data_IF_755834407170
#
_entry.id   IF_755834407170
#
_cell.length_a   1.000
_cell.length_b   1.000
_cell.length_c   1.000
_cell.angle_alpha   90.00
_cell.angle_beta   90.00
_cell.angle_gamma   90.00
#
_symmetry.space_group_name_H-M   'P 1'
#
loop_
_entity.id
_entity.type
_entity.pdbx_description
1 polymer ?
#
# COMPACT_ATOMS: atom_id res chain seq x y z
N UNK A 1 -9.83 -6.99 -22.31
CA UNK A 1 -10.23 -6.73 -20.99
C UNK A 1 -9.50 -5.24 -21.28
N UNK A 2 -10.46 -4.31 -20.19
CA UNK A 2 -10.07 -3.23 -19.85
C UNK A 2 -9.31 -2.88 -19.11
N UNK A 3 -7.89 -2.37 -19.30
CA UNK A 3 -7.18 -2.12 -18.39
C UNK A 3 -6.75 -0.63 -17.99
N UNK A 4 -6.86 -0.66 -16.46
CA UNK A 4 -6.88 0.29 -15.05
C UNK A 4 -5.31 0.99 -14.98
N UNK A 5 -4.77 1.61 -14.71
CA UNK A 5 -3.94 2.07 -14.11
C UNK A 5 -4.27 2.54 -12.98
N UNK A 6 -3.47 2.06 -11.66
CA UNK A 6 -3.62 2.33 -10.43
C UNK A 6 -2.11 2.75 -10.09
N UNK A 7 -2.55 4.04 -9.23
CA UNK A 7 -1.24 4.95 -9.08
C UNK A 7 -1.01 5.21 -7.36
N UNK A 8 0.14 4.27 -6.70
CA UNK A 8 0.22 4.44 -5.61
C UNK A 8 1.55 3.44 -5.14
N UNK A 9 2.79 4.41 -5.96
CA UNK A 9 4.18 3.44 -6.37
C UNK A 9 4.59 3.13 -5.01
N UNK A 10 4.52 3.83 -3.38
CA UNK A 10 5.54 4.38 -2.38
C UNK A 10 5.14 4.04 -0.82
N UNK A 11 5.88 3.23 -0.17
CA UNK A 11 5.41 2.80 1.09
C UNK A 11 4.85 1.51 0.92
N UNK A 12 5.47 0.54 1.56
CA UNK A 12 4.69 -0.66 1.38
C UNK A 12 3.19 -0.59 2.60
N UNK A 13 3.02 -0.17 3.99
CA UNK A 13 1.69 -0.24 4.46
C UNK A 13 0.64 0.47 2.84
N UNK A 14 0.98 1.59 2.67
CA UNK A 14 0.27 2.43 1.62
C UNK A 14 -0.45 1.71 0.81
N UNK A 15 0.29 0.61 0.21
CA UNK A 15 0.58 -0.59 -1.18
C UNK A 15 -0.40 -1.63 0.15
N UNK A 16 -0.37 -1.97 0.59
CA UNK A 16 -0.97 -2.74 1.32
C UNK A 16 -2.69 -2.32 1.93
N UNK A 17 -2.63 -1.08 2.45
CA UNK A 17 -4.08 -0.07 2.19
C UNK A 17 -5.06 -0.30 1.22
N UNK A 18 -4.12 -0.07 0.11
CA UNK A 18 -4.95 -0.05 -1.18
C UNK A 18 -4.80 -1.13 -2.52
N UNK A 19 -4.56 -2.66 -2.01
CA UNK A 19 -5.28 -3.72 -2.63
C UNK A 19 -6.09 -3.97 -2.48
N UNK A 20 -7.30 -3.57 -1.44
CA UNK A 20 -8.91 -4.16 -2.09
C UNK A 20 -9.33 -2.98 -2.59
N UNK A 21 -8.81 -2.08 -3.13
CA UNK A 21 -8.99 -1.30 -4.22
C UNK A 21 -8.35 -1.68 -5.42
N UNK A 22 -7.37 -2.36 -5.67
CA UNK A 22 -6.90 -3.34 -6.67
C UNK A 22 -8.22 -4.45 -7.06
N UNK A 23 -8.27 -4.86 -5.83
CA UNK A 23 -9.41 -6.31 -6.17
C UNK A 23 -10.58 -6.14 -6.07
N UNK A 24 -10.93 -5.38 -5.91
CA UNK A 24 -12.34 -4.13 -6.40
C UNK A 24 -12.80 -4.47 -8.15
N UNK A 25 -11.44 -3.57 -8.49
CA UNK A 25 -11.61 -3.06 -9.82
C UNK A 25 -11.08 -4.43 -10.66
N UNK A 26 -10.56 -5.36 -9.94
CA UNK A 26 -10.54 -6.12 -11.19
C UNK A 26 -11.45 -7.36 -10.64
N UNK A 27 -12.56 -7.28 -9.94
CA UNK A 27 -13.88 -8.03 -9.75
C UNK A 27 -14.99 -7.11 -10.42
N UNK A 28 -14.98 -5.94 -10.83
CA UNK A 28 -15.33 -5.46 -11.26
C UNK A 28 -15.02 -5.46 -13.24
N UNK A 29 -14.24 -6.03 -13.42
CA UNK A 29 -13.83 -6.66 -14.80
C UNK A 29 -12.75 -6.07 -15.38
N UNK A 30 -11.85 -5.26 -14.76
CA UNK A 30 -10.68 -4.60 -15.09
C UNK A 30 -9.37 -5.11 -15.21
N UNK A 31 -8.74 -5.36 -15.75
CA UNK A 31 -6.99 -5.65 -15.71
C UNK A 31 -6.29 -4.60 -15.23
N UNK A 32 -6.13 -4.35 -13.34
CA UNK A 32 -5.47 -3.65 -12.38
C UNK A 32 -3.97 -3.22 -13.07
N UNK A 33 -3.52 -2.44 -14.20
CA UNK A 33 -1.74 -2.66 -13.80
C UNK A 33 -1.09 -1.63 -12.34
N UNK A 34 -0.17 -1.68 -12.11
CA UNK A 34 0.39 -0.73 -10.78
C UNK A 34 1.55 -0.80 -10.60
N UNK A 35 2.32 0.38 -11.22
CA UNK A 35 3.31 0.45 -10.59
C UNK A 35 3.71 0.78 -8.89
N UNK A 36 4.77 -0.28 -8.80
CA UNK A 36 5.64 0.08 -7.23
C UNK A 36 6.92 0.27 -7.25
N UNK A 37 7.50 0.27 -6.35
CA UNK A 37 8.99 0.10 -6.43
C UNK A 37 9.47 -0.76 -6.68
N UNK A 38 10.61 -1.36 -6.93
CA UNK A 38 10.82 -2.60 -7.64
C UNK A 38 11.20 -3.91 -6.06
N UNK A 39 11.57 -2.84 -4.90
CA UNK A 39 11.50 -3.88 -3.39
C UNK A 39 10.56 -4.01 -2.75
N UNK A 40 9.42 -3.31 -3.35
CA UNK A 40 8.19 -3.83 -2.66
C UNK A 40 7.76 -4.56 -3.82
N UNK A 41 7.62 -4.78 -4.94
CA UNK A 41 6.75 -5.97 -5.96
C UNK A 41 7.74 -7.03 -5.50
N UNK A 42 8.94 -7.43 -5.27
CA UNK A 42 9.26 -8.25 -4.89
C UNK A 42 8.91 -9.14 -3.37
N UNK A 43 8.14 -8.52 -2.77
CA UNK A 43 7.48 -8.27 -1.38
C UNK A 43 5.88 -9.10 -1.38
N UNK A 44 5.50 -8.83 -2.88
CA UNK A 44 4.03 -8.61 -2.86
C UNK A 44 3.57 -9.39 -3.95
N UNK A 45 4.33 -9.41 -5.16
CA UNK A 45 4.08 -10.13 -5.89
C UNK A 45 3.95 -11.78 -6.00
N UNK A 46 4.61 -13.05 -5.34
CA UNK A 46 4.13 -13.88 -4.51
C UNK A 46 3.10 -13.86 -4.05
N UNK A 47 2.19 -13.03 -3.47
CA UNK A 47 1.29 -13.00 -2.39
C UNK A 47 0.03 -12.46 -3.40
N UNK A 48 0.23 -11.84 -4.18
CA UNK A 48 -1.29 -10.63 -4.99
C UNK A 48 -0.87 -11.27 -6.60
N UNK A 49 -2.29 -12.08 -6.92
CA UNK A 49 -1.86 -12.77 -8.35
C UNK A 49 -2.81 -12.03 -9.07
N UNK A 50 -3.83 -10.62 -8.63
CA UNK A 50 -5.28 -10.70 -9.18
C UNK A 50 -4.38 -8.89 -9.60
N UNK A 51 -3.06 -8.43 -9.90
CA UNK A 51 -2.49 -7.55 -9.96
C UNK A 51 -1.46 -7.55 -10.71
N UNK A 52 -1.08 -6.94 -12.02
CA UNK A 52 -0.16 -6.78 -12.68
C UNK A 52 0.77 -5.33 -12.04
N UNK A 53 1.66 -6.03 -11.40
CA UNK A 53 2.98 -5.30 -10.99
C UNK A 53 3.98 -4.83 -11.61
N UNK A 54 4.28 -3.68 -11.85
CA UNK A 54 5.19 -2.63 -12.49
C UNK A 54 6.56 -2.89 -12.10
N UNK A 55 7.81 -3.02 -12.29
CA UNK A 55 8.49 -2.00 -11.27
C UNK A 55 9.34 -0.78 -11.64
N UNK A 56 9.46 0.38 -10.73
CA UNK A 56 9.60 1.39 -11.05
C UNK A 56 10.71 1.77 -9.96
N UNK A 57 11.93 2.42 -10.66
CA UNK A 57 12.71 2.77 -9.37
C UNK A 57 11.94 3.93 -8.49
N UNK A 58 12.80 3.58 -7.19
CA UNK A 58 12.69 4.66 -6.09
C UNK A 58 13.28 5.79 -6.53
N UNK A 59 12.56 6.87 -6.53
CA UNK A 59 12.72 8.43 -6.74
C UNK A 59 12.23 9.52 -5.97
N UNK A 60 12.35 9.67 -4.77
CA UNK A 60 11.62 10.29 -4.07
C UNK A 60 11.01 11.71 -4.71
N UNK A 61 11.49 12.22 -5.57
CA UNK A 61 10.67 13.37 -6.20
C UNK A 61 10.25 13.21 -7.35
N UNK A 62 10.25 12.07 -8.09
CA UNK A 62 9.73 12.00 -9.73
C UNK A 62 8.65 10.02 -9.38
N UNK A 63 8.40 9.79 -8.12
CA UNK A 63 7.86 8.91 -7.98
C UNK A 63 6.49 8.46 -8.71
N UNK A 64 5.43 9.94 -8.48
CA UNK A 64 4.40 9.97 -9.64
C UNK A 64 4.59 9.52 -11.01
N UNK A 65 5.25 10.58 -11.50
CA UNK A 65 5.59 10.98 -12.63
C UNK A 65 5.99 9.37 -13.27
N UNK A 66 6.80 9.12 -13.00
CA UNK A 66 7.94 7.61 -13.12
C UNK A 66 6.79 6.52 -13.13
N UNK A 67 5.75 6.73 -12.41
CA UNK A 67 4.58 5.52 -12.58
C UNK A 67 3.51 5.55 -13.37
N UNK A 68 3.15 6.46 -13.85
CA UNK A 68 2.45 7.23 -14.99
C UNK A 68 3.24 6.93 -16.38
N UNK A 69 5.04 7.56 -16.34
CA UNK A 69 6.13 6.94 -17.34
C UNK A 69 5.74 5.47 -18.11
N UNK A 70 5.58 4.72 -16.81
CA UNK A 70 6.08 2.99 -16.26
C UNK A 70 4.57 2.48 -17.56
N UNK A 71 3.24 3.40 -17.10
CA UNK A 71 1.85 2.34 -17.43
C UNK A 71 2.45 3.17 -18.95
N UNK A 72 2.83 4.41 -19.22
CA UNK A 72 2.53 4.83 -20.45
C UNK A 72 3.48 4.30 -21.84
N UNK A 73 4.77 3.77 -21.05
CA UNK A 73 5.22 3.05 -22.00
C UNK A 73 4.69 1.92 -21.99
N UNK A 74 4.31 1.20 -21.16
CA UNK A 74 4.15 -0.19 -21.62
C UNK A 74 2.73 -0.52 -22.22
N UNK A 75 1.86 0.37 -22.06
CA UNK A 75 0.11 0.03 -22.04
C UNK A 75 0.29 1.50 -23.27
N UNK A 76 0.61 2.42 -23.81
CA UNK A 76 -0.40 3.04 -24.09
C UNK A 76 -1.13 4.31 -23.25
N UNK A 77 -1.87 5.16 -23.63
CA UNK A 77 -3.27 5.72 -22.99
C UNK A 77 -4.24 4.68 -22.40
N UNK A 78 -4.32 4.23 -21.40
CA UNK A 78 -5.34 3.90 -20.58
C UNK A 78 -5.94 4.47 -19.33
N UNK A 79 -6.84 4.40 -19.23
CA UNK A 79 -7.95 4.95 -17.85
C UNK A 79 -6.96 5.00 -17.04
N UNK A 80 -6.30 6.02 -15.99
CA UNK A 80 -5.72 5.79 -14.85
C UNK A 80 -6.18 6.33 -13.37
N UNK A 81 -6.30 6.00 -11.96
CA UNK A 81 -6.60 6.18 -10.92
C UNK A 81 -5.40 6.60 -10.04
N UNK A 82 -5.24 7.81 -9.63
CA UNK A 82 -3.96 8.61 -8.99
C UNK A 82 -4.23 8.42 -7.87
N UNK A 83 -4.02 7.70 -6.61
CA UNK A 83 -4.57 8.02 -5.83
C UNK A 83 -2.92 8.29 -4.56
N UNK A 84 -2.34 8.26 -5.12
CA UNK A 84 -0.87 9.17 -4.48
C UNK A 84 -1.11 10.09 -4.01
N UNK A 85 -1.78 10.70 -4.57
CA UNK A 85 -2.56 12.21 -4.45
C UNK A 85 -1.92 12.33 -2.37
N UNK A 86 -1.14 13.91 -2.41
CA UNK A 86 -0.75 13.55 -0.67
C UNK A 86 -2.41 14.29 -0.25
N UNK A 87 -2.34 13.75 1.06
CA UNK A 87 -3.40 14.04 2.18
C UNK A 87 -3.32 15.35 2.27
N UNK A 88 -4.75 16.49 2.08
CA UNK A 88 -4.60 17.31 2.95
C UNK A 88 -3.21 17.71 3.97
N UNK A 89 -2.73 18.55 3.70
CA UNK A 89 -1.66 19.09 5.55
C UNK A 89 -0.14 18.42 5.26
N UNK A 90 -0.13 17.57 3.53
CA UNK A 90 1.27 17.64 3.80
C UNK A 90 1.88 18.78 2.70
N UNK A 91 2.94 19.33 3.31
CA UNK A 91 3.63 20.85 2.42
C UNK A 91 3.92 20.10 1.28
N UNK A 92 3.38 19.19 0.60
CA UNK A 92 4.09 18.99 -1.02
C UNK A 92 3.27 19.70 -1.87
N UNK A 93 1.79 20.46 -2.07
CA UNK A 93 1.27 20.87 -3.06
C UNK A 93 0.24 21.69 -2.75
N UNK A 94 0.47 22.99 -3.11
CA UNK A 94 -0.73 24.25 -2.89
C UNK A 94 -1.90 23.45 -3.83
N UNK A 95 -2.04 22.97 -5.08
CA UNK A 95 -2.53 22.90 -5.90
C UNK A 95 -3.76 21.70 -5.80
N UNK A 96 -3.55 21.09 -4.41
CA UNK A 96 -4.72 20.47 -3.99
C UNK A 96 -5.63 20.97 -2.73
N UNK A 97 -5.25 22.15 -2.66
CA UNK A 97 -5.97 23.07 -1.76
C UNK A 97 -7.93 23.19 -2.38
N UNK A 98 -7.39 22.89 -3.73
CA UNK A 98 -8.94 23.27 -4.43
C UNK A 98 -10.19 22.43 -3.74
N UNK A 99 -9.63 21.30 -3.21
CA UNK A 99 -10.53 20.58 -2.37
C UNK A 99 -11.47 21.01 -1.63
N UNK A 100 -11.51 22.31 -0.85
CA UNK A 100 -12.29 22.68 0.20
C UNK A 100 -12.09 22.47 1.41
N UNK A 101 -12.34 23.18 2.40
CA UNK A 101 -12.43 23.17 4.02
C UNK A 101 -12.66 21.70 4.59
N UNK A 102 -13.46 20.56 4.03
CA UNK A 102 -13.99 20.07 4.51
C UNK A 102 -13.31 18.54 4.57
N UNK A 103 -12.04 18.82 4.78
CA UNK A 103 -10.97 17.26 4.69
C UNK A 103 -10.64 17.26 6.19
N UNK A 104 -10.77 17.96 7.08
CA UNK A 104 -10.25 18.16 8.68
C UNK A 104 -10.65 16.88 9.14
N UNK A 105 -11.81 15.76 9.02
CA UNK A 105 -12.47 14.94 9.49
C UNK A 105 -11.56 13.37 8.99
N UNK A 106 -11.48 13.69 7.21
CA UNK A 106 -11.21 12.05 6.67
C UNK A 106 -9.94 11.52 6.91
N UNK A 107 -10.21 10.21 7.20
CA UNK A 107 -8.65 9.55 7.55
C UNK A 107 -8.20 9.03 6.14
N UNK A 108 -6.75 9.31 6.64
CA UNK A 108 -6.07 8.71 5.23
C UNK A 108 -6.26 7.40 4.10
N UNK A 109 -7.11 6.71 5.09
CA UNK A 109 -7.30 5.21 3.92
C UNK A 109 -8.82 6.15 3.23
N UNK A 110 -9.99 6.16 3.71
CA UNK A 110 -10.84 7.12 3.27
C UNK A 110 -10.69 8.08 2.29
N UNK A 111 -9.55 8.42 2.55
CA UNK A 111 -9.19 9.55 1.39
C UNK A 111 -8.97 8.83 -0.07
N UNK A 112 -8.09 7.66 0.18
CA UNK A 112 -7.52 7.05 -1.24
C UNK A 112 -9.43 5.88 -1.62
N UNK A 113 -9.82 5.50 -0.89
CA UNK A 113 -10.93 4.57 -1.23
C UNK A 113 -11.96 5.58 -2.06
N UNK A 114 -12.34 7.26 -1.78
CA UNK A 114 -12.77 8.33 -2.51
C UNK A 114 -12.68 8.21 -3.62
N UNK A 115 -10.82 8.75 -3.98
CA UNK A 115 -10.39 9.01 -4.77
C UNK A 115 -10.33 7.69 -5.64
N UNK A 116 -10.58 6.69 -5.15
CA UNK A 116 -10.72 5.47 -6.03
C UNK A 116 -12.16 5.10 -6.49
N UNK A 117 -12.93 5.96 -6.04
CA UNK A 117 -14.17 5.66 -6.07
C UNK A 117 -15.22 4.08 -5.83
N UNK A 118 -14.01 3.60 -4.57
CA UNK A 118 -14.57 2.34 -4.21
C UNK A 118 -14.81 2.54 -2.94
N UNK A 119 -16.15 1.87 -2.29
CA UNK A 119 -16.76 1.81 -0.93
C UNK A 119 -15.95 1.65 -0.03
N UNK A 120 -15.71 2.59 0.85
CA UNK A 120 -14.74 2.24 2.21
C UNK A 120 -14.87 1.03 3.03
N UNK A 121 -16.05 0.32 3.04
CA UNK A 121 -16.02 -1.12 3.41
C UNK A 121 -14.92 -2.31 2.63
N UNK A 122 -14.71 -1.86 1.86
CA UNK A 122 -14.32 -2.64 0.97
C UNK A 122 -13.02 -3.24 1.63
N UNK A 123 -12.40 -2.04 1.88
CA UNK A 123 -11.11 -2.37 2.67
C UNK A 123 -10.93 -3.73 3.70
N UNK A 124 -11.93 -3.91 4.07
CA UNK A 124 -11.60 -5.29 4.74
C UNK A 124 -11.87 -6.61 4.13
N UNK A 125 -12.17 -6.56 2.55
CA UNK A 125 -11.23 -7.68 1.68
C UNK A 125 -10.57 -7.65 1.12
N UNK A 126 -9.14 -7.05 1.82
CA UNK A 126 -7.75 -7.47 2.12
C UNK A 126 -7.24 -9.43 2.06
N UNK A 127 -7.00 -9.47 0.44
CA UNK A 127 -6.91 -11.19 0.44
C UNK A 127 -5.41 -11.21 -0.18
N UNK A 128 -4.57 -11.83 -0.06
CA UNK A 128 -3.37 -11.95 0.13
C UNK A 128 -3.05 -13.71 0.33
N UNK A 129 -2.15 -14.58 -0.27
CA UNK A 129 -1.78 -16.24 -0.38
C UNK A 129 -0.80 -15.95 0.23
N UNK A 130 -1.08 -16.64 1.67
CA UNK A 130 0.26 -16.73 2.62
C UNK A 130 0.79 -17.53 3.03
N UNK A 131 2.52 -17.94 2.62
CA UNK A 131 3.23 -18.32 2.44
C UNK A 131 3.45 -19.32 3.90
N UNK A 132 2.75 -20.33 4.29
CA UNK A 132 2.39 -20.66 5.48
C UNK A 132 4.29 -21.46 6.07
N UNK A 133 5.16 -22.06 4.98
CA UNK A 133 6.38 -22.31 5.30
C UNK A 133 7.16 -21.33 5.58
N UNK A 134 7.10 -20.17 5.16
CA UNK A 134 7.89 -19.30 5.47
C UNK A 134 7.50 -18.38 6.83
N UNK A 135 6.15 -18.70 7.47
CA UNK A 135 5.58 -17.77 8.14
C UNK A 135 5.96 -19.30 9.62
N UNK A 136 6.04 -20.00 9.12
CA UNK A 136 6.25 -20.96 10.38
C UNK A 136 8.03 -21.22 10.68
N UNK A 137 8.74 -20.80 9.27
CA UNK A 137 10.21 -21.04 9.96
C UNK A 137 10.34 -19.60 10.45
N UNK A 138 9.06 -18.72 10.28
CA UNK A 138 9.84 -17.51 11.28
C UNK A 138 9.67 -17.54 12.69
N UNK A 139 7.89 -17.59 12.65
CA UNK A 139 7.48 -18.41 14.55
C UNK A 139 8.52 -19.60 15.23
N UNK A 140 9.24 -20.47 14.57
CA UNK A 140 10.15 -21.21 15.23
C UNK A 140 11.22 -20.59 15.25
N UNK A 141 11.97 -19.53 14.61
CA UNK A 141 13.21 -18.48 14.81
C UNK A 141 12.75 -17.82 16.01
N UNK A 142 11.57 -17.52 16.45
CA UNK A 142 11.26 -15.99 17.01
C UNK A 142 10.44 -16.71 18.58
N UNK A 143 9.35 -17.18 18.33
CA UNK A 143 8.84 -17.72 19.36
C UNK A 143 9.63 -18.94 20.42
N UNK A 144 9.70 -18.74 20.93
CA UNK A 144 10.30 -19.72 21.94
C UNK A 144 9.81 -20.36 23.31
N UNK A 145 8.46 -19.36 23.14
CA UNK A 145 7.49 -19.53 25.01
C UNK A 145 6.02 -19.57 24.07
N UNK A 146 4.89 -20.14 24.50
CA UNK A 146 4.41 -20.83 24.67
C UNK A 146 3.20 -19.14 24.32
N UNK A 147 3.07 -17.91 25.24
CA UNK A 147 2.92 -16.81 25.42
C UNK A 147 4.30 -15.92 24.73
N UNK A 148 3.64 -15.38 23.84
CA UNK A 148 4.36 -13.96 23.25
C UNK A 148 3.70 -12.39 23.40
N UNK A 149 4.20 -11.46 23.61
CA UNK A 149 3.87 -10.35 22.61
C UNK A 149 4.68 -9.79 21.17
N UNK A 150 4.26 -9.30 20.23
CA UNK A 150 4.70 -8.98 19.47
C UNK A 150 5.02 -7.24 19.82
N UNK A 151 6.14 -6.55 19.08
CA UNK A 151 6.00 -5.01 19.83
C UNK A 151 6.53 -4.71 18.46
N UNK A 152 5.96 -3.86 17.73
CA UNK A 152 6.60 -2.95 16.94
C UNK A 152 7.05 -1.53 17.29
N UNK A 153 8.40 -1.59 17.60
CA UNK A 153 9.06 0.24 18.07
C UNK A 153 9.64 0.83 17.20
N UNK A 154 9.68 0.25 15.66
CA UNK A 154 10.21 1.27 14.61
C UNK A 154 9.23 1.87 13.58
N UNK A 155 9.22 2.54 13.69
CA UNK A 155 8.42 3.88 12.58
C UNK A 155 9.56 4.72 11.73
N UNK A 156 8.32 5.24 10.67
CA UNK A 156 8.85 6.04 9.44
C UNK A 156 9.94 7.02 9.59
N UNK A 157 9.80 7.70 11.62
CA UNK A 157 10.86 9.07 12.02
C UNK A 157 11.54 8.39 12.54
N UNK A 158 12.36 6.69 13.22
CA UNK A 158 12.97 6.20 14.16
C UNK A 158 12.33 5.09 14.91
N UNK A 159 13.07 4.89 15.80
CA UNK A 159 12.21 4.19 16.74
C UNK A 159 12.05 4.08 17.95
N UNK A 160 11.10 4.06 18.47
CA UNK A 160 9.82 4.75 19.65
C UNK A 160 10.95 4.26 21.19
N UNK A 161 11.27 5.46 21.81
CA UNK A 161 12.10 5.19 23.03
C UNK A 161 11.14 4.95 24.28
N UNK A 162 10.89 3.64 24.31
CA UNK A 162 9.96 3.67 25.71
C UNK A 162 10.29 2.14 25.87
N UNK A 163 9.84 1.80 27.38
CA UNK A 163 10.22 0.15 27.55
C UNK A 163 8.84 -0.22 27.22
N UNK A 164 8.78 -1.82 27.30
CA UNK A 164 7.30 -2.81 27.26
C UNK A 164 7.99 -3.27 28.57
N UNK A 165 6.87 -3.78 29.13
CA UNK A 165 6.78 -4.68 29.96
C UNK A 165 5.59 -5.74 30.02
N UNK A 166 5.81 -6.59 30.19
CA UNK A 166 5.22 -7.88 29.99
C UNK A 166 5.79 -9.36 30.60
N UNK A 167 4.87 -10.07 31.02
CA UNK A 167 4.61 -11.79 31.15
C UNK A 167 5.17 -12.39 30.51
N UNK A 168 4.75 -11.97 29.08
CA UNK A 168 5.28 -12.92 28.01
C UNK A 168 6.78 -12.27 27.62
N UNK A 169 7.16 -13.46 26.39
CA UNK A 169 8.42 -13.05 25.81
C UNK A 169 7.71 -12.32 24.93
N UNK A 170 8.55 -11.52 24.38
CA UNK A 170 8.44 -10.14 23.53
C UNK A 170 9.37 -10.39 22.85
N UNK A 171 9.02 -9.90 21.51
CA UNK A 171 8.96 -10.56 20.25
C UNK A 171 9.16 -8.97 19.43
N UNK A 172 10.69 -8.11 19.33
CA UNK A 172 10.66 -7.02 18.71
C UNK A 172 11.02 -7.13 17.03
#
# INVERSE_FOLDING_TARGET
MNRIGLIQPGRLGDIIICLPIAKYLTEKGYHVVWPIFSNFKTMIEESVDYVEFISVAPDVYLTVPCAYRAIMERYGSIPIIDIAATFPGSTCTKEYSILGDGFGEEKFDQFKYRLAEVPFNEKWNLQYKRNLEKENELFDKYVKEQNYDVVGLDHSQGRANFKVESKNQIIE
#
